data_IF_643507781476
#
_entry.id   IF_643507781476
#
_cell.length_a   1.000
_cell.length_b   1.000
_cell.length_c   1.000
_cell.angle_alpha   90.00
_cell.angle_beta   90.00
_cell.angle_gamma   90.00
#
_symmetry.space_group_name_H-M   'P 1'
#
loop_
_entity.id
_entity.type
_entity.pdbx_description
1 polymer ?
#
# COMPACT_ATOMS: atom_id res chain seq x y z
N UNK A 1 3.48 16.38 -44.60
CA UNK A 1 3.33 16.80 -43.09
C UNK A 1 2.69 15.86 -42.54
N UNK A 2 2.16 15.19 -41.69
CA UNK A 2 1.21 14.40 -41.09
C UNK A 2 1.45 14.57 -39.50
N UNK A 3 0.26 14.83 -38.85
CA UNK A 3 0.49 14.35 -36.78
C UNK A 3 0.97 13.08 -36.25
N UNK A 4 2.11 13.34 -36.17
CA UNK A 4 2.89 11.66 -35.89
C UNK A 4 2.34 11.65 -34.56
N UNK A 5 2.03 12.49 -33.85
CA UNK A 5 1.03 12.13 -32.29
C UNK A 5 0.63 12.84 -31.77
N UNK A 6 -1.14 12.40 -31.96
CA UNK A 6 -2.47 12.87 -31.51
C UNK A 6 -2.51 12.69 -30.02
N UNK A 7 -2.05 13.93 -29.31
CA UNK A 7 -2.58 13.57 -27.51
C UNK A 7 -4.16 14.16 -28.01
N UNK A 8 -5.27 12.72 -27.48
CA UNK A 8 -6.37 13.10 -26.83
C UNK A 8 -6.51 13.06 -25.73
N UNK A 9 -6.72 14.06 -24.81
CA UNK A 9 -7.51 14.24 -23.75
C UNK A 9 -8.74 14.78 -23.56
N UNK A 10 -9.00 13.52 -23.44
CA UNK A 10 -10.71 13.61 -23.86
C UNK A 10 -11.71 13.48 -22.10
N UNK A 11 -10.76 13.75 -21.05
CA UNK A 11 -11.35 12.94 -19.74
C UNK A 11 -10.72 14.87 -18.87
N UNK A 12 -11.42 15.11 -18.44
CA UNK A 12 -10.70 16.66 -17.86
C UNK A 12 -10.92 16.34 -16.53
N UNK A 13 -10.77 16.66 -15.49
CA UNK A 13 -10.87 16.78 -14.09
C UNK A 13 -11.84 17.72 -13.78
N UNK A 14 -12.57 18.13 -13.65
CA UNK A 14 -13.61 19.43 -13.02
C UNK A 14 -13.44 19.69 -11.79
N UNK A 15 -12.01 20.85 -12.47
CA UNK A 15 -11.76 21.48 -10.74
C UNK A 15 -12.65 22.40 -9.77
N UNK A 16 -13.82 22.43 -10.61
CA UNK A 16 -14.58 23.13 -9.76
C UNK A 16 -15.42 22.30 -8.81
N UNK A 17 -15.23 21.11 -8.97
CA UNK A 17 -15.71 20.11 -7.67
C UNK A 17 -14.73 19.78 -6.54
N UNK A 18 -15.55 19.93 -5.58
CA UNK A 18 -14.78 19.93 -4.20
C UNK A 18 -14.98 18.27 -3.39
N UNK A 19 -13.58 18.61 -2.23
CA UNK A 19 -14.05 17.53 -1.63
C UNK A 19 -14.04 15.84 -2.62
N UNK A 20 -14.80 15.01 -1.69
CA UNK A 20 -14.88 13.53 -2.08
C UNK A 20 -15.38 13.42 -3.95
N UNK A 21 -15.82 14.78 -4.17
CA UNK A 21 -16.65 14.53 -5.59
C UNK A 21 -15.60 14.53 -6.92
N UNK A 22 -14.37 15.88 -6.60
CA UNK A 22 -13.35 15.86 -6.90
C UNK A 22 -12.59 14.44 -7.27
N UNK A 23 -12.51 13.56 -5.76
CA UNK A 23 -11.90 12.72 -5.42
C UNK A 23 -12.04 11.22 -6.27
N UNK A 24 -13.41 11.79 -6.21
CA UNK A 24 -13.67 10.43 -7.35
C UNK A 24 -13.62 10.65 -8.65
N UNK A 25 -13.56 11.48 -9.07
CA UNK A 25 -13.26 12.08 -10.68
C UNK A 25 -11.73 11.64 -10.93
N UNK A 26 -10.83 12.09 -10.08
CA UNK A 26 -9.54 11.70 -9.76
C UNK A 26 -9.63 10.14 -9.87
N UNK A 27 -9.75 9.31 -9.17
CA UNK A 27 -9.97 7.69 -9.05
C UNK A 27 -10.43 7.23 -10.68
N UNK A 28 -11.61 8.10 -10.93
CA UNK A 28 -12.16 7.51 -12.22
C UNK A 28 -10.90 7.37 -13.56
N UNK A 29 -10.33 8.97 -13.62
CA UNK A 29 -9.19 8.99 -14.06
C UNK A 29 -7.99 8.39 -14.36
N UNK A 30 -8.04 8.13 -12.90
CA UNK A 30 -6.19 7.15 -12.53
C UNK A 30 -6.74 5.89 -13.43
N UNK A 31 -7.76 4.92 -13.67
CA UNK A 31 -7.82 4.06 -14.42
C UNK A 31 -7.80 3.79 -15.85
N UNK A 32 -7.20 4.82 -16.10
CA UNK A 32 -6.66 5.24 -17.58
C UNK A 32 -5.15 4.43 -17.58
N UNK A 33 -4.44 4.91 -16.49
CA UNK A 33 -3.22 3.96 -16.34
C UNK A 33 -2.75 3.04 -16.40
N UNK A 34 -4.18 1.94 -16.77
CA UNK A 34 -4.41 0.10 -16.96
C UNK A 34 -3.97 0.30 -18.36
N UNK A 35 -4.60 1.45 -19.01
CA UNK A 35 -4.56 1.37 -20.62
C UNK A 35 -3.92 2.02 -21.10
N UNK A 36 -3.47 3.27 -20.51
CA UNK A 36 -2.77 4.02 -22.04
C UNK A 36 -1.12 4.06 -21.59
N UNK A 37 -0.23 4.25 -22.71
CA UNK A 37 1.30 4.69 -22.28
C UNK A 37 1.42 5.72 -20.85
N UNK A 38 2.22 4.64 -20.22
CA UNK A 38 2.30 5.77 -18.78
C UNK A 38 3.80 5.94 -18.55
N UNK A 39 3.56 7.63 -18.40
CA UNK A 39 5.06 8.66 -18.05
C UNK A 39 4.99 8.55 -16.92
N UNK A 40 6.05 7.69 -16.19
CA UNK A 40 6.21 8.35 -14.74
C UNK A 40 7.54 8.99 -14.10
N UNK A 41 7.12 10.14 -13.36
CA UNK A 41 8.30 11.17 -12.58
C UNK A 41 8.42 11.14 -11.31
N UNK A 42 8.72 10.35 -10.27
CA UNK A 42 8.73 10.85 -9.17
C UNK A 42 10.05 10.94 -8.22
N UNK A 43 10.79 11.03 -9.11
CA UNK A 43 12.07 11.55 -8.22
C UNK A 43 11.54 12.61 -7.53
N UNK A 44 12.45 12.92 -6.00
CA UNK A 44 11.95 14.24 -5.19
C UNK A 44 13.15 13.79 -4.44
N UNK A 45 13.77 15.72 -4.68
CA UNK A 45 15.05 15.60 -3.75
C UNK A 45 14.81 16.08 -2.09
N UNK A 46 15.76 15.60 -1.33
CA UNK A 46 15.66 15.58 -0.17
C UNK A 46 15.04 14.10 0.45
N UNK A 47 14.16 13.53 -0.48
CA UNK A 47 12.98 12.34 -0.09
C UNK A 47 13.73 11.00 0.00
N UNK A 48 13.50 9.63 0.71
CA UNK A 48 14.04 8.65 0.14
C UNK A 48 13.22 8.53 -1.20
N UNK A 49 13.50 8.16 -2.79
CA UNK A 49 12.83 7.34 -3.59
C UNK A 49 11.60 7.04 -3.30
N UNK A 50 11.78 5.83 -2.22
CA UNK A 50 10.75 4.78 -1.51
C UNK A 50 10.21 5.15 -0.70
N UNK A 51 10.04 6.33 -0.40
CA UNK A 51 8.92 6.85 0.37
C UNK A 51 8.31 7.44 -0.34
N UNK A 52 8.51 8.17 -1.39
CA UNK A 52 7.79 8.90 -2.60
C UNK A 52 7.10 7.50 -3.46
N UNK A 53 7.46 6.85 -3.51
CA UNK A 53 6.61 5.30 -4.33
C UNK A 53 5.63 5.17 -3.68
N UNK A 54 5.79 4.79 -2.26
CA UNK A 54 5.19 4.23 -1.38
C UNK A 54 4.10 5.44 -1.18
N UNK A 55 4.23 6.90 -1.34
CA UNK A 55 2.91 7.24 -0.87
C UNK A 55 1.74 7.01 -1.84
N UNK A 56 0.54 6.84 -0.46
CA UNK A 56 -0.99 6.18 -0.86
C UNK A 56 -1.62 6.09 -2.56
N UNK A 57 -1.31 7.76 -3.05
CA UNK A 57 -1.72 7.80 -4.49
C UNK A 57 -1.12 7.43 -5.36
N UNK A 58 0.49 7.32 -5.49
CA UNK A 58 1.68 7.06 -5.74
C UNK A 58 1.42 5.08 -6.26
N UNK A 59 1.26 4.96 -4.98
CA UNK A 59 1.50 3.53 -4.37
C UNK A 59 0.00 2.56 -5.44
N UNK A 60 -1.25 3.70 -5.68
CA UNK A 60 -2.64 3.08 -6.17
C UNK A 60 -2.01 2.98 -7.51
N UNK A 61 -1.80 4.26 -8.14
CA UNK A 61 -0.92 4.12 -9.64
C UNK A 61 -0.31 2.94 -10.17
N UNK A 62 0.66 2.91 -9.49
CA UNK A 62 1.50 1.72 -9.28
C UNK A 62 1.15 0.76 -9.53
N UNK A 63 0.23 0.15 -8.56
CA UNK A 63 -0.98 -1.05 -8.77
C UNK A 63 -1.66 -1.37 -10.07
N UNK A 64 -1.87 -0.02 -10.87
CA UNK A 64 -2.81 -0.14 -11.84
C UNK A 64 -2.17 -0.05 -13.00
N UNK A 65 -0.51 -0.15 -13.09
CA UNK A 65 0.34 -0.64 -13.82
C UNK A 65 0.21 -2.10 -14.42
N UNK A 66 0.23 -2.45 -13.28
CA UNK A 66 0.67 -3.93 -13.68
C UNK A 66 0.14 -4.33 -14.19
N UNK A 67 -1.14 -4.73 -15.10
CA UNK A 67 -1.93 -4.86 -16.22
C UNK A 67 -2.18 -4.06 -17.18
N UNK A 68 -1.06 -3.40 -17.11
CA UNK A 68 -0.81 -2.37 -18.25
C UNK A 68 -0.60 -3.07 -19.07
N UNK A 69 -1.15 -3.20 -20.51
CA UNK A 69 -0.39 -3.92 -21.60
C UNK A 69 0.27 -3.18 -22.60
N UNK A 70 0.39 -1.80 -22.03
CA UNK A 70 1.49 -0.95 -23.29
C UNK A 70 2.49 -0.77 -22.63
N UNK A 71 3.93 -0.04 -22.98
CA UNK A 71 5.35 0.16 -21.93
C UNK A 71 4.67 0.99 -20.90
N UNK A 72 5.37 1.07 -20.07
CA UNK A 72 6.01 2.27 -18.81
C UNK A 72 7.08 2.66 -19.30
N UNK A 73 7.17 4.04 -19.40
CA UNK A 73 8.02 4.90 -19.61
C UNK A 73 8.51 5.72 -18.28
N UNK A 74 9.62 5.32 -16.99
CA UNK A 74 10.22 6.13 -16.06
C UNK A 74 10.95 7.09 -16.35
N UNK A 75 10.93 8.24 -16.47
CA UNK A 75 11.46 9.72 -16.68
C UNK A 75 11.95 9.87 -15.05
N UNK A 76 13.55 9.69 -14.96
CA UNK A 76 14.36 9.98 -13.70
C UNK A 76 15.13 11.48 -13.80
N UNK A 77 14.86 12.31 -13.05
CA UNK A 77 15.98 13.57 -12.90
C UNK A 77 16.84 14.29 -12.15
N UNK A 78 16.75 13.10 -10.64
CA UNK A 78 17.56 13.27 -9.72
C UNK A 78 18.61 11.49 -9.96
N UNK A 79 18.44 10.65 -10.73
CA UNK A 79 18.86 9.52 -10.62
C UNK A 79 18.22 8.71 -9.87
N UNK A 80 17.54 8.73 -9.04
CA UNK A 80 16.57 8.24 -7.88
C UNK A 80 16.05 7.23 -8.01
N UNK A 81 14.87 6.64 -8.99
CA UNK A 81 14.56 5.63 -8.97
C UNK A 81 15.45 5.28 -10.47
N UNK A 82 16.06 5.92 -11.53
CA UNK A 82 16.82 5.65 -12.39
C UNK A 82 18.04 4.82 -12.06
N UNK A 83 18.43 4.59 -10.74
CA UNK A 83 19.43 4.33 -10.81
C UNK A 83 19.68 2.64 -10.65
N UNK A 84 21.08 2.54 -11.63
CA UNK A 84 20.82 0.75 -11.78
C UNK A 84 21.36 0.28 -10.56
N UNK A 85 20.82 -0.64 -10.21
CA UNK A 85 20.85 -1.65 -9.01
C UNK A 85 22.11 -2.96 -9.82
N UNK A 86 22.91 -2.65 -10.59
CA UNK A 86 23.11 -3.81 -11.85
C UNK A 86 24.41 -4.87 -10.86
N UNK A 87 24.54 -4.84 -9.73
CA UNK A 87 25.50 -6.03 -9.12
C UNK A 87 24.55 -6.85 -8.26
N UNK A 88 23.43 -7.07 -8.50
CA UNK A 88 22.24 -7.97 -7.92
C UNK A 88 21.48 -8.71 -9.33
N UNK A 89 21.30 -8.09 -10.03
CA UNK A 89 19.99 -9.03 -11.15
C UNK A 89 20.92 -8.42 -12.66
N UNK A 90 20.33 -9.69 -13.76
CA UNK A 90 20.57 -9.49 -14.99
C UNK A 90 20.41 -7.94 -14.86
N UNK A 91 21.07 -7.33 -16.30
CA UNK A 91 20.65 -6.50 -16.94
C UNK A 91 19.15 -6.48 -18.47
N UNK A 92 18.56 -5.60 -17.98
CA UNK A 92 17.01 -5.59 -18.44
C UNK A 92 16.15 -6.10 -17.75
N UNK A 93 16.41 -6.61 -16.33
CA UNK A 93 14.89 -7.07 -15.74
C UNK A 93 14.69 -5.77 -14.78
N UNK A 94 13.21 -6.00 -14.37
CA UNK A 94 12.82 -4.59 -13.88
C UNK A 94 13.09 -4.21 -12.75
N UNK A 95 13.76 -5.26 -12.04
CA UNK A 95 14.99 -5.10 -10.59
C UNK A 95 15.99 -4.63 -10.98
N UNK A 96 16.13 -4.66 -12.26
CA UNK A 96 17.74 -3.29 -12.13
C UNK A 96 17.90 -2.08 -12.27
N UNK A 97 16.54 -1.43 -11.71
CA UNK A 97 16.31 -0.20 -11.25
C UNK A 97 15.83 0.00 -10.09
N UNK A 98 16.07 0.63 -9.44
CA UNK A 98 15.39 1.44 -8.10
C UNK A 98 13.89 1.36 -7.98
N UNK A 99 13.25 2.09 -9.41
CA UNK A 99 11.54 2.14 -9.62
C UNK A 99 11.13 0.98 -9.76
N UNK A 100 11.87 -0.22 -10.68
CA UNK A 100 11.05 -1.08 -10.80
C UNK A 100 11.08 -2.41 -9.80
N UNK A 101 12.36 -1.95 -8.49
CA UNK A 101 12.47 -2.56 -7.84
C UNK A 101 11.12 -2.11 -6.41
N UNK A 102 10.96 -0.89 -6.31
CA UNK A 102 9.74 -0.30 -5.59
C UNK A 102 8.33 -0.76 -6.48
N UNK A 103 8.20 -0.98 -7.47
CA UNK A 103 7.64 -1.60 -8.25
C UNK A 103 6.55 -3.04 -7.95
N UNK A 104 7.89 -3.84 -7.64
CA UNK A 104 8.06 -5.20 -7.45
C UNK A 104 7.30 -5.44 -5.86
N UNK A 105 7.88 -4.46 -5.17
CA UNK A 105 7.97 -4.19 -3.95
C UNK A 105 6.14 -3.95 -3.65
N UNK A 106 5.40 -2.95 -4.37
CA UNK A 106 4.24 -2.69 -4.28
C UNK A 106 2.81 -3.44 -4.94
N UNK A 107 3.45 -4.34 -6.08
CA UNK A 107 2.99 -5.12 -7.01
C UNK A 107 2.69 -6.89 -5.93
N UNK A 108 3.86 -7.29 -5.06
CA UNK A 108 3.96 -8.45 -4.30
C UNK A 108 3.31 -7.75 -2.79
N UNK A 109 3.15 -6.92 -2.75
CA UNK A 109 2.13 -6.06 -1.07
C UNK A 109 1.16 -5.49 -1.58
N UNK A 110 -0.07 -5.77 -0.37
CA UNK A 110 -0.74 -4.84 -0.45
C UNK A 110 -0.34 -3.38 -0.15
N UNK A 111 -1.43 -2.62 0.30
CA UNK A 111 -1.23 -1.07 0.77
C UNK A 111 -0.65 -1.14 2.27
N UNK A 112 0.09 -2.29 2.76
CA UNK A 112 0.63 -2.18 4.28
C UNK A 112 1.28 -1.52 4.26
N UNK A 113 2.42 -1.43 3.51
CA UNK A 113 3.71 -0.84 3.49
C UNK A 113 3.74 0.95 3.60
N UNK A 114 2.84 1.26 2.83
CA UNK A 114 1.89 2.32 2.60
C UNK A 114 1.93 2.86 3.80
N UNK A 115 0.94 2.36 4.19
CA UNK A 115 0.21 2.55 5.43
C UNK A 115 0.89 2.76 6.70
N UNK A 116 1.50 1.76 7.14
CA UNK A 116 2.92 1.85 7.77
C UNK A 116 3.79 2.83 7.94
N UNK A 117 4.05 3.15 6.62
CA UNK A 117 5.00 4.17 6.43
C UNK A 117 4.10 5.86 6.99
N UNK A 118 2.92 5.64 6.60
CA UNK A 118 2.10 6.89 6.89
C UNK A 118 1.67 6.93 8.45
N UNK A 119 1.69 5.83 9.30
CA UNK A 119 1.98 5.51 10.48
C UNK A 119 2.36 6.12 11.28
N UNK A 120 3.80 5.98 10.78
CA UNK A 120 5.11 6.04 11.39
C UNK A 120 5.66 7.42 11.03
N UNK A 121 4.80 8.32 10.03
CA UNK A 121 5.62 9.17 9.68
C UNK A 121 6.70 9.42 8.62
N UNK A 122 6.94 8.13 8.01
CA UNK A 122 8.10 7.93 7.02
C UNK A 122 6.96 8.51 5.58
N UNK A 123 5.96 8.56 5.66
CA UNK A 123 5.57 8.93 4.03
C UNK A 123 4.37 9.63 4.81
N UNK A 124 4.19 10.97 3.97
CA UNK A 124 3.10 12.20 4.21
C UNK A 124 1.96 11.81 3.49
N UNK A 125 0.89 11.86 4.08
CA UNK A 125 -0.44 11.87 3.74
C UNK A 125 -1.13 13.05 4.54
N UNK A 126 -1.74 14.27 3.57
CA UNK A 126 -2.54 15.10 4.01
C UNK A 126 -3.57 15.25 5.11
N UNK A 127 -4.50 14.02 4.60
CA UNK A 127 -6.22 13.60 4.72
C UNK A 127 -5.86 11.72 4.39
N UNK A 128 -5.60 11.23 6.22
CA UNK A 128 -5.92 9.90 6.02
C UNK A 128 -7.25 9.28 6.03
N UNK A 129 -8.04 9.98 5.70
CA UNK A 129 -9.71 9.99 5.55
C UNK A 129 -9.79 9.41 4.20
N UNK A 130 -8.74 10.31 3.18
CA UNK A 130 -8.58 9.74 1.60
C UNK A 130 -8.62 8.21 1.77
N UNK A 131 -7.88 7.27 2.16
CA UNK A 131 -7.59 5.91 2.06
C UNK A 131 -9.05 5.01 1.36
N UNK A 132 -10.23 6.06 2.05
CA UNK A 132 -11.31 4.93 1.84
C UNK A 132 -11.48 5.26 -0.02
N UNK A 133 -10.86 6.03 -0.55
CA UNK A 133 -10.60 6.41 -2.00
C UNK A 133 -9.42 5.53 -2.32
N UNK A 134 -8.78 5.34 -1.74
CA UNK A 134 -7.45 4.18 -2.38
C UNK A 134 -7.69 3.33 -2.16
N UNK A 135 -8.34 2.41 -0.88
CA UNK A 135 -8.66 1.14 -0.49
C UNK A 135 -10.34 1.00 -0.96
N UNK A 136 -10.90 1.18 -2.14
CA UNK A 136 -12.29 1.25 -2.37
C UNK A 136 -12.39 -0.23 -1.15
N UNK A 137 -12.22 -1.33 -1.91
CA UNK A 137 -12.95 -2.72 -0.95
C UNK A 137 -12.73 -2.34 0.61
N UNK A 138 -12.02 -1.49 1.38
CA UNK A 138 -12.32 -1.21 2.87
C UNK A 138 -13.01 -0.05 3.08
N UNK A 139 -13.69 0.46 1.82
CA UNK A 139 -13.81 2.07 2.22
C UNK A 139 -14.94 1.85 3.03
N UNK A 140 -16.21 1.30 3.44
CA UNK A 140 -17.08 0.98 4.10
C UNK A 140 -16.28 1.24 5.80
N UNK A 141 -15.41 0.18 6.12
CA UNK A 141 -14.70 0.18 7.10
C UNK A 141 -14.38 1.15 7.64
N UNK A 142 -13.13 1.97 6.50
CA UNK A 142 -12.56 3.30 6.85
C UNK A 142 -13.32 4.45 6.92
N UNK A 143 -14.65 4.53 6.58
CA UNK A 143 -15.64 6.10 6.99
C UNK A 143 -15.84 5.50 8.27
N UNK A 144 -16.16 4.52 8.71
CA UNK A 144 -16.46 4.71 10.46
C UNK A 144 -15.48 4.48 10.96
N UNK A 145 -14.25 4.17 10.44
CA UNK A 145 -13.03 4.10 12.07
C UNK A 145 -12.67 4.95 11.34
N UNK A 146 -12.92 6.25 10.80
CA UNK A 146 -12.23 8.03 10.44
C UNK A 146 -13.21 8.37 11.62
N UNK A 147 -14.41 8.15 11.71
CA UNK A 147 -15.26 8.69 12.41
C UNK A 147 -15.23 8.58 14.06
N UNK A 148 -14.64 7.31 13.79
CA UNK A 148 -14.38 6.93 15.86
C UNK A 148 -13.24 6.56 16.23
N UNK A 149 -12.53 6.65 15.75
CA UNK A 149 -11.10 6.35 16.09
C UNK A 149 -9.77 7.49 15.92
N UNK A 150 -8.96 7.55 16.73
CA UNK A 150 -8.03 8.39 16.72
C UNK A 150 -7.26 7.91 15.43
N UNK A 151 -6.00 8.96 14.74
CA UNK A 151 -5.27 8.83 13.82
C UNK A 151 -4.66 7.19 13.44
N UNK A 152 -4.06 7.39 14.99
CA UNK A 152 -3.08 6.15 14.86
C UNK A 152 -4.08 4.54 14.81
N UNK A 153 -4.76 4.41 15.62
CA UNK A 153 -6.29 3.98 15.92
C UNK A 153 -6.97 3.36 14.32
N UNK A 154 -7.26 3.93 13.83
CA UNK A 154 -7.24 4.22 11.88
C UNK A 154 -6.47 3.81 11.37
N UNK A 155 -5.44 4.22 11.10
CA UNK A 155 -4.71 3.65 9.90
C UNK A 155 -3.92 2.13 10.91
N UNK A 156 -3.99 2.07 12.41
CA UNK A 156 -3.42 0.83 12.44
C UNK A 156 -4.96 -0.41 11.86
N UNK A 157 -5.90 -0.20 11.86
CA UNK A 157 -7.49 -0.76 11.00
C UNK A 157 -6.84 -0.34 9.39
N UNK A 158 -6.92 0.27 9.30
CA UNK A 158 -6.48 -0.10 7.89
C UNK A 158 -5.37 -0.73 7.47
N UNK A 159 -4.28 -1.07 8.15
CA UNK A 159 -3.45 -1.14 8.60
C UNK A 159 -3.86 -3.67 8.49
N UNK A 160 -4.33 -3.73 9.36
CA UNK A 160 -4.76 -4.84 9.75
C UNK A 160 -5.99 -5.21 8.45
N UNK A 161 -6.87 -4.77 8.43
CA UNK A 161 -7.51 -4.54 7.11
C UNK A 161 -7.14 -5.44 5.71
N UNK A 162 -6.08 -4.49 5.00
CA UNK A 162 -5.04 -5.03 4.21
C UNK A 162 -4.88 -6.28 4.50
N UNK A 163 -4.11 -6.69 6.11
CA UNK A 163 -3.37 -7.61 5.84
C UNK A 163 -4.08 -8.67 5.87
N UNK A 164 -5.61 -8.96 5.88
CA UNK A 164 -6.43 -10.35 5.90
C UNK A 164 -6.50 -10.56 4.27
N UNK A 165 -6.18 -9.70 3.64
CA UNK A 165 -6.26 -10.46 2.02
C UNK A 165 -4.81 -11.03 1.42
N UNK A 166 -3.61 -10.76 1.87
CA UNK A 166 -2.73 -10.47 1.41
C UNK A 166 -1.93 -12.05 1.80
N UNK A 167 -1.36 -12.82 0.44
CA UNK A 167 -1.01 -13.85 0.32
C UNK A 167 0.08 -14.43 0.95
N UNK A 168 1.03 -13.26 1.54
CA UNK A 168 1.88 -13.31 2.31
C UNK A 168 1.48 -13.88 3.95
N UNK A 169 1.80 -15.00 4.35
CA UNK A 169 1.67 -14.59 5.88
C UNK A 169 2.82 -14.14 6.78
N UNK A 170 3.81 -13.04 5.51
CA UNK A 170 4.52 -12.29 6.57
C UNK A 170 4.64 -11.30 5.48
N UNK A 171 4.48 -9.91 6.35
CA UNK A 171 4.59 -8.56 5.50
C UNK A 171 5.77 -7.48 6.61
N UNK A 172 7.02 -7.90 5.71
CA UNK A 172 8.05 -7.30 6.55
C UNK A 172 7.37 -5.40 6.33
N UNK A 173 7.11 -5.52 7.77
CA UNK A 173 7.01 -3.71 8.37
C UNK A 173 8.65 -3.18 8.23
N UNK A 174 8.44 -2.14 7.84
CA UNK A 174 10.12 -1.31 7.77
C UNK A 174 10.37 -0.15 8.61
N UNK A 175 9.52 0.48 9.23
CA UNK A 175 8.83 1.18 10.77
C UNK A 175 8.58 0.56 11.68
N UNK A 176 9.03 0.97 13.24
CA UNK A 176 8.00 0.32 14.27
C UNK A 176 7.41 0.75 14.92
N UNK A 177 5.91 0.26 14.51
CA UNK A 177 4.73 0.40 14.60
C UNK A 177 4.34 0.41 16.12
N UNK A 178 4.85 -0.36 16.88
CA UNK A 178 5.18 -0.60 18.42
C UNK A 178 5.45 0.77 19.14
N UNK A 179 5.99 1.94 18.39
CA UNK A 179 6.40 3.16 19.14
C UNK A 179 5.35 3.88 18.77
N UNK A 180 4.08 3.35 18.23
CA UNK A 180 3.05 5.00 18.04
C UNK A 180 2.19 4.38 19.18
N UNK A 181 1.54 5.75 19.96
CA UNK A 181 0.55 5.75 20.80
C UNK A 181 -0.56 5.41 20.26
N UNK A 182 -1.93 4.51 20.83
CA UNK A 182 -3.36 4.33 20.74
C UNK A 182 -4.09 4.22 21.78
N UNK A 183 -5.17 4.63 21.61
CA UNK A 183 -6.22 5.02 22.07
C UNK A 183 -7.23 3.77 22.00
N UNK A 184 -7.00 2.83 21.40
CA UNK A 184 -7.89 1.43 21.17
C UNK A 184 -7.42 0.63 21.22
N UNK A 185 -6.07 0.70 20.61
CA UNK A 185 -5.37 -0.38 20.58
C UNK A 185 -4.53 -0.75 21.22
N UNK A 186 -3.89 -1.95 21.57
CA UNK A 186 -2.60 -2.03 22.57
C UNK A 186 -1.71 -3.28 21.99
N UNK A 187 -0.84 -2.54 21.89
CA UNK A 187 0.63 -4.02 21.30
C UNK A 187 1.30 -4.61 22.63
N UNK A 188 1.65 -5.36 22.95
CA UNK A 188 1.84 -6.12 24.23
C UNK A 188 2.68 -7.48 23.94
N UNK A 189 3.67 -7.96 24.23
CA UNK A 189 4.30 -8.53 24.27
C UNK A 189 3.68 -9.70 24.94
N UNK A 190 3.78 -11.24 23.74
CA UNK A 190 2.83 -12.30 23.99
C UNK A 190 4.12 -13.49 24.05
N UNK A 191 3.92 -14.76 25.19
CA UNK A 191 4.59 -15.59 25.00
C UNK A 191 3.92 -16.43 24.01
N UNK A 192 4.71 -16.85 22.88
CA UNK A 192 4.52 -18.18 22.03
C UNK A 192 5.66 -18.98 21.07
N UNK A 193 5.01 -20.07 21.15
CA UNK A 193 6.00 -20.54 19.75
C UNK A 193 6.95 -20.38 19.16
N UNK A 194 7.20 -18.98 18.66
CA UNK A 194 8.36 -18.32 18.07
C UNK A 194 9.32 -17.44 19.07
N UNK A 195 8.76 -16.93 19.96
CA UNK A 195 9.37 -16.30 21.10
C UNK A 195 10.58 -16.76 21.80
N UNK A 196 11.77 -16.76 20.32
CA UNK A 196 12.95 -17.25 21.40
C UNK A 196 13.74 -16.32 21.24
N UNK A 197 14.92 -16.54 21.88
CA UNK A 197 16.60 -15.55 21.68
C UNK A 197 16.30 -14.44 20.65
N UNK A 198 15.80 -14.93 19.43
CA UNK A 198 15.96 -14.21 17.98
C UNK A 198 14.78 -13.54 17.52
N UNK A 199 13.71 -13.62 18.40
CA UNK A 199 12.22 -13.16 18.11
C UNK A 199 11.46 -12.99 19.08
N UNK A 200 11.03 -11.43 18.97
CA UNK A 200 10.16 -10.66 20.08
C UNK A 200 8.75 -11.02 18.77
N UNK A 201 7.70 -11.92 19.89
CA UNK A 201 6.12 -11.73 19.59
C UNK A 201 5.30 -10.83 20.41
N UNK A 202 4.80 -9.84 19.61
CA UNK A 202 3.90 -8.74 20.23
C UNK A 202 2.55 -8.69 19.50
N UNK A 203 2.05 -9.34 20.69
CA UNK A 203 -0.03 -9.27 20.01
C UNK A 203 -0.71 -8.05 19.81
N UNK A 204 -1.09 -8.17 18.80
CA UNK A 204 -2.13 -6.97 18.57
C UNK A 204 -3.28 -6.93 19.22
N UNK A 205 -4.50 -5.95 20.10
CA UNK A 205 -4.89 -6.02 20.34
C UNK A 205 -6.09 -5.05 20.15
N UNK A 206 -7.31 -4.97 20.26
CA UNK A 206 -8.69 -3.97 19.90
C UNK A 206 -9.46 -4.49 21.53
N UNK A 207 -9.45 -3.32 22.11
CA UNK A 207 -10.44 -3.01 23.13
C UNK A 207 -10.21 -4.21 23.58
N UNK A 208 -8.85 -4.64 23.89
CA UNK A 208 -8.53 -5.98 24.54
C UNK A 208 -8.70 -7.36 23.76
N UNK A 209 -9.18 -7.68 22.72
CA UNK A 209 -9.22 -8.54 22.19
C UNK A 209 -8.66 -8.62 20.64
N UNK A 210 -7.62 -9.93 20.81
CA UNK A 210 -6.57 -9.86 19.80
C UNK A 210 -7.33 -10.39 18.76
N UNK A 211 -6.82 -9.56 17.32
CA UNK A 211 -7.00 -8.94 16.37
C UNK A 211 -5.46 -9.33 15.56
N UNK A 212 -4.76 -9.54 15.60
CA UNK A 212 -3.01 -10.16 14.98
C UNK A 212 -2.09 -10.35 15.88
N UNK A 213 -0.85 -10.27 15.44
CA UNK A 213 0.17 -9.84 15.98
C UNK A 213 1.60 -9.46 15.07
N UNK A 214 2.67 -8.93 15.82
CA UNK A 214 3.90 -8.51 14.83
C UNK A 214 4.76 -9.20 15.48
N UNK A 215 5.71 -9.67 14.48
CA UNK A 215 6.80 -10.24 15.08
C UNK A 215 8.26 -9.61 14.65
N UNK A 216 8.97 -9.52 15.87
CA UNK A 216 9.82 -8.07 15.62
C UNK A 216 11.75 -9.17 15.48
N UNK A 217 12.29 -9.05 15.07
CA UNK A 217 13.65 -9.77 14.61
C UNK A 217 13.91 -8.43 16.24
N UNK A 218 14.88 -9.74 17.19
CA UNK A 218 15.69 -9.53 18.65
C UNK A 218 16.59 -8.78 18.26
N UNK A 219 17.53 -8.27 18.85
CA UNK A 219 18.35 -6.88 18.81
C UNK A 219 20.07 -7.70 18.05
N UNK A 220 19.80 -8.70 17.83
CA UNK A 220 21.36 -9.77 17.13
C UNK A 220 21.55 -9.99 15.66
N UNK A 221 20.52 -9.55 14.69
CA UNK A 221 20.37 -9.78 13.22
C UNK A 221 20.40 -8.39 13.10
N UNK A 222 21.41 -8.30 11.63
CA UNK A 222 21.34 -7.34 10.70
C UNK A 222 20.39 -7.21 10.04
N UNK A 223 19.29 -7.97 10.05
CA UNK A 223 18.16 -7.87 8.98
C UNK A 223 16.74 -7.50 10.08
N UNK A 224 16.92 -6.26 10.57
CA UNK A 224 15.92 -5.33 10.81
C UNK A 224 14.27 -5.79 10.30
N UNK A 225 13.16 -6.12 10.49
CA UNK A 225 11.84 -6.45 9.80
C UNK A 225 11.28 -7.06 11.28
N UNK A 226 10.04 -6.21 11.15
CA UNK A 226 8.95 -6.73 12.02
C UNK A 226 7.90 -7.01 10.67
N UNK A 227 7.33 -8.05 11.41
CA UNK A 227 6.26 -8.61 10.13
C UNK A 227 4.54 -8.48 10.61
N UNK A 228 3.82 -8.20 10.52
CA UNK A 228 2.22 -8.16 10.27
C UNK A 228 1.53 -9.50 10.46
N UNK A 229 1.27 -10.41 11.23
CA UNK A 229 0.19 -11.40 10.66
C UNK A 229 -1.12 -10.84 11.34
N UNK A 230 -2.50 -11.96 10.65
CA UNK A 230 -3.91 -11.28 10.98
C UNK A 230 -4.40 -12.50 12.12
N UNK A 231 -5.25 -12.40 13.24
CA UNK A 231 -5.95 -13.34 13.38
C UNK A 231 -7.19 -14.17 12.53
N UNK A 232 -7.77 -15.46 11.91
CA UNK A 232 -8.96 -15.44 11.54
C UNK A 232 -9.90 -14.70 11.15
N UNK A 233 -10.31 -14.02 12.74
CA UNK A 233 -11.45 -13.44 12.76
C UNK A 233 -11.40 -11.93 13.12
N UNK A 234 -9.94 -11.20 12.64
CA UNK A 234 -9.59 -10.12 12.64
C UNK A 234 -11.14 -9.01 12.30
N UNK A 235 -11.11 -8.79 11.25
CA UNK A 235 -12.24 -8.31 10.24
C UNK A 235 -13.46 -8.15 11.26
N UNK A 236 -14.28 -9.86 11.14
CA UNK A 236 -15.43 -9.31 12.24
C UNK A 236 -15.15 -8.78 13.54
N UNK A 237 -14.16 -8.62 14.49
CA UNK A 237 -14.21 -7.95 15.52
C UNK A 237 -13.41 -6.82 15.23
N UNK A 238 -13.03 -6.06 14.37
CA UNK A 238 -12.86 -4.86 13.69
C UNK A 238 -14.37 -4.46 13.59
N UNK A 239 -14.74 -4.92 12.45
CA UNK A 239 -16.57 -4.10 11.82
C UNK A 239 -16.96 -4.16 13.34
N UNK A 240 -17.21 -5.33 14.15
CA UNK A 240 -18.38 -4.93 15.78
C UNK A 240 -17.73 -4.21 16.61
N UNK A 241 -16.33 -3.62 16.61
CA UNK A 241 -15.86 -2.39 17.21
C UNK A 241 -16.33 -1.70 16.57
N UNK A 242 -16.45 -1.11 15.54
CA UNK A 242 -17.02 -0.08 14.77
C UNK A 242 -18.28 -0.18 14.75
N UNK A 243 -19.09 -0.91 15.47
CA UNK A 243 -20.80 -0.71 15.63
C UNK A 243 -20.96 -1.25 14.39
N UNK A 244 -20.73 -1.94 13.32
CA UNK A 244 -21.32 -2.75 11.79
C UNK A 244 -22.41 -4.05 12.90
N UNK A 245 -23.69 -3.62 12.68
CA UNK A 245 -24.44 -4.89 12.75
C UNK A 245 -24.07 -5.80 11.83
N UNK A 246 -24.67 -7.40 12.92
CA UNK A 246 -23.99 -8.38 12.08
C UNK A 246 -24.95 -8.62 10.36
N UNK A 247 -25.98 -8.35 10.27
CA UNK A 247 -26.46 -8.18 8.75
C UNK A 247 -25.41 -6.80 7.63
N UNK A 248 -25.17 -6.15 8.16
CA UNK A 248 -23.57 -5.28 7.66
C UNK A 248 -22.59 -6.30 7.53
N UNK A 249 -22.13 -6.54 8.31
CA UNK A 249 -20.74 -7.37 8.80
C UNK A 249 -21.01 -8.65 7.88
N UNK A 250 -22.37 -9.26 7.71
CA UNK A 250 -22.27 -10.06 6.54
C UNK A 250 -21.86 -10.21 5.28
N UNK A 251 -23.05 -8.80 5.39
CA UNK A 251 -23.19 -8.40 3.21
C UNK A 251 -21.32 -7.89 3.13
N UNK A 252 -20.59 -7.31 3.98
CA UNK A 252 -19.14 -6.84 3.81
C UNK A 252 -18.58 -8.36 4.07
N UNK A 253 -18.50 -9.47 4.28
CA UNK A 253 -17.71 -10.64 4.45
C UNK A 253 -18.29 -11.17 3.03
N UNK A 254 -19.19 -11.32 2.75
CA UNK A 254 -19.64 -12.06 1.35
C UNK A 254 -18.91 -11.76 0.42
N UNK A 255 -18.49 -10.52 0.29
CA UNK A 255 -17.51 -9.92 -0.64
C UNK A 255 -15.95 -10.40 -0.75
N UNK A 256 -15.54 -11.61 0.38
CA UNK A 256 -14.37 -11.64 0.53
C UNK A 256 -13.40 -11.90 -0.76
N UNK A 257 -13.69 -12.57 -1.63
CA UNK A 257 -13.40 -12.87 -3.16
C UNK A 257 -12.87 -11.72 -3.64
N UNK A 258 -13.85 -11.29 -4.24
CA UNK A 258 -13.26 -9.78 -4.40
C UNK A 258 -12.48 -8.77 -4.21
N UNK A 259 -12.68 -8.73 -2.53
CA UNK A 259 -11.48 -8.11 -1.82
C UNK A 259 -9.92 -8.75 -2.11
N UNK A 260 -9.54 -9.98 -1.94
CA UNK A 260 -9.01 -10.50 -2.08
C UNK A 260 -7.92 -10.50 -3.81
N UNK A 261 -8.79 -10.43 -4.76
CA UNK A 261 -8.86 -10.48 -6.16
C UNK A 261 -7.89 -8.70 -6.10
N UNK A 262 -8.92 -7.82 -5.24
CA UNK A 262 -8.06 -6.39 -5.38
C UNK A 262 -6.66 -6.90 -4.84
N UNK A 263 -6.32 -7.13 -3.57
CA UNK A 263 -5.24 -7.08 -3.05
C UNK A 263 -3.91 -7.81 -3.54
N UNK A 264 -4.81 -9.07 -4.37
CA UNK A 264 -3.74 -10.44 -5.11
C UNK A 264 -3.67 -9.74 -6.02
N UNK A 265 -2.42 -8.88 -6.47
CA UNK A 265 -2.58 -8.40 -7.98
C UNK A 265 -0.90 -9.32 -8.50
N UNK A 266 -0.68 -10.23 -7.86
CA UNK A 266 0.50 -10.70 -8.17
C UNK A 266 0.14 -12.23 -9.31
N UNK A 267 -0.84 -11.61 -9.89
CA UNK A 267 -1.71 -13.17 -10.93
C UNK A 267 0.19 -13.11 -11.87
N UNK A 268 0.58 -14.19 -11.84
CA UNK A 268 1.75 -15.05 -12.23
C UNK A 268 1.15 -15.28 -14.14
N UNK A 269 0.17 -15.84 -14.16
CA UNK A 269 -0.52 -15.77 -15.80
C UNK A 269 -0.79 -14.61 -16.46
N UNK A 270 -0.50 -12.94 -15.47
CA UNK A 270 -0.11 -11.97 -17.06
C UNK A 270 1.06 -11.69 -16.92
N UNK A 271 2.01 -11.03 -18.19
CA UNK A 271 3.13 -10.88 -18.46
C UNK A 271 3.55 -9.57 -17.84
N UNK A 272 4.33 -9.36 -16.83
CA UNK A 272 4.69 -7.92 -16.42
C UNK A 272 4.89 -6.70 -17.84
N UNK A 273 4.55 -5.50 -17.52
CA UNK A 273 4.80 -4.30 -18.44
C UNK A 273 5.87 -4.16 -18.94
N UNK A 274 6.10 -4.06 -19.84
CA UNK A 274 7.69 -3.32 -20.34
C UNK A 274 7.97 -1.85 -19.63
N UNK A 275 9.33 -2.08 -19.04
CA UNK A 275 9.72 -0.67 -18.41
C UNK A 275 10.94 0.09 -19.55
N UNK A 276 10.92 1.17 -19.59
CA UNK A 276 12.05 1.68 -20.29
C UNK A 276 12.64 2.95 -19.17
N UNK A 277 13.69 3.03 -18.65
CA UNK A 277 14.08 4.05 -17.98
C UNK A 277 14.60 5.54 -19.05
N UNK A 278 14.11 6.15 -18.63
CA UNK A 278 14.89 7.54 -19.43
C UNK A 278 15.21 8.48 -18.03
N UNK A 279 16.93 8.60 -18.40
CA UNK A 279 17.59 9.59 -17.62
C UNK A 279 17.59 11.27 -18.22
N UNK A 280 17.17 12.37 -17.62
CA UNK A 280 17.02 13.81 -17.99
C UNK A 280 18.18 14.53 -17.08
N UNK A 281 19.08 15.07 -17.47
CA UNK A 281 19.88 16.38 -16.80
C UNK A 281 19.24 17.52 -16.84
N UNK A 282 18.80 18.17 -15.81
CA UNK A 282 18.27 19.45 -15.34
C UNK A 282 19.42 20.02 -14.86
#
# INVERSE_FOLDING_TARGET
MGIQYLFIDAISIDQSLQGDELVKQVIAFSTLYGTIPVIAAYDKADELFRNTMHRPWISKEARLYRNNPTKIVYVGHTSQGGASLGKYFPKNELQDYRFGMELDSIWTGSFIETINGVLCGDIGMSYISDLKFIIAPCAQALVVAYEKMSRNDYLLTALILCANYTDTREIRLRSNTRENSFDRYSIRKVDGPGSGIFWAVYGIFLDGVRVGHLEAAGKTKSRVGSYVAVTPNSEDIILSSLGFKSSERKEYTANVQARHAYFSISNKSVPLPEIEVVSIEL
#
